data_IF_393920732439
#
_entry.id   IF_393920732439
#
_cell.length_a   1.000
_cell.length_b   1.000
_cell.length_c   1.000
_cell.angle_alpha   90.00
_cell.angle_beta   90.00
_cell.angle_gamma   90.00
#
_symmetry.space_group_name_H-M   'P 1'
#
loop_
_entity.id
_entity.type
_entity.pdbx_description
1 polymer ?
#
# COMPACT_ATOMS: atom_id res chain seq x y z
N UNK A 1 55.03 -4.53 50.87
CA UNK A 1 56.33 -4.81 50.13
C UNK A 1 56.12 -6.20 49.62
N UNK A 2 56.48 -6.77 48.61
CA UNK A 2 56.59 -8.32 48.45
C UNK A 2 55.59 -9.30 48.84
N UNK A 3 54.87 -10.01 47.68
CA UNK A 3 55.05 -11.53 47.38
C UNK A 3 54.10 -12.72 48.13
N UNK A 4 53.61 -13.45 47.56
CA UNK A 4 53.04 -14.72 47.94
C UNK A 4 53.35 -15.66 48.42
N UNK A 5 52.65 -16.86 48.77
CA UNK A 5 53.11 -17.94 48.94
C UNK A 5 51.80 -19.12 49.34
N UNK A 6 51.45 -19.63 47.87
CA UNK A 6 51.16 -20.90 47.45
C UNK A 6 51.20 -22.17 48.47
N UNK A 7 50.09 -22.72 48.80
CA UNK A 7 49.57 -24.12 48.78
C UNK A 7 49.11 -25.00 50.39
N UNK A 8 47.93 -26.13 49.34
CA UNK A 8 47.75 -27.28 49.83
C UNK A 8 47.42 -28.08 51.30
N UNK A 9 45.72 -28.09 51.20
CA UNK A 9 45.34 -29.39 51.81
C UNK A 9 44.19 -29.37 52.06
N UNK A 10 43.58 -30.00 51.03
CA UNK A 10 43.12 -31.62 50.98
C UNK A 10 41.56 -31.52 52.05
N UNK A 11 40.57 -31.89 51.48
CA UNK A 11 39.25 -32.54 51.79
C UNK A 11 38.18 -32.28 52.80
N UNK A 12 37.43 -32.14 52.90
CA UNK A 12 36.06 -32.79 52.97
C UNK A 12 34.64 -32.16 52.55
N UNK A 13 34.69 -33.59 51.35
CA UNK A 13 33.06 -33.64 50.92
C UNK A 13 31.88 -33.77 52.15
N UNK A 14 30.95 -32.98 51.53
CA UNK A 14 29.61 -32.60 52.69
C UNK A 14 28.59 -32.26 51.80
N UNK A 15 27.69 -33.22 50.86
CA UNK A 15 27.08 -33.63 50.23
C UNK A 15 25.66 -33.12 50.85
N UNK A 16 25.62 -31.63 50.67
CA UNK A 16 24.00 -30.41 51.07
C UNK A 16 23.43 -30.63 49.65
N UNK A 17 22.08 -31.25 49.67
CA UNK A 17 21.74 -31.33 48.52
C UNK A 17 20.50 -29.86 48.54
N UNK A 18 21.70 -29.24 47.88
CA UNK A 18 20.72 -27.37 47.37
C UNK A 18 19.26 -27.81 45.88
N UNK A 19 18.60 -27.96 46.56
CA UNK A 19 17.39 -27.92 45.49
C UNK A 19 17.52 -26.28 44.89
N UNK A 20 18.22 -26.24 44.15
CA UNK A 20 18.22 -25.28 43.47
C UNK A 20 16.97 -24.83 42.11
N UNK A 21 16.20 -23.76 42.50
CA UNK A 21 15.19 -23.62 41.76
C UNK A 21 16.28 -22.63 40.52
N UNK A 22 16.57 -23.35 39.65
CA UNK A 22 17.18 -23.23 38.55
C UNK A 22 15.64 -22.47 38.05
N UNK A 23 15.70 -21.24 37.72
CA UNK A 23 15.11 -20.61 36.76
C UNK A 23 15.57 -20.16 35.75
N UNK A 24 15.34 -21.61 35.21
CA UNK A 24 15.65 -21.67 33.44
C UNK A 24 14.97 -20.30 33.07
N UNK A 25 15.37 -19.50 32.47
CA UNK A 25 14.40 -19.00 31.56
C UNK A 25 14.40 -19.32 30.38
N UNK A 26 13.69 -20.16 30.09
CA UNK A 26 13.16 -20.55 28.60
C UNK A 26 13.40 -19.47 27.76
N UNK A 27 14.31 -19.10 27.38
CA UNK A 27 13.84 -18.13 25.86
C UNK A 27 13.40 -19.09 25.21
N UNK A 28 11.88 -18.88 25.03
CA UNK A 28 10.96 -19.33 24.35
C UNK A 28 11.76 -18.67 23.34
N UNK A 29 12.18 -19.08 21.89
CA UNK A 29 12.72 -18.42 20.51
C UNK A 29 10.69 -17.57 20.40
N UNK A 30 10.68 -16.38 20.68
CA UNK A 30 9.52 -15.69 20.76
C UNK A 30 9.11 -16.00 19.16
N UNK A 31 8.50 -17.40 18.32
CA UNK A 31 7.89 -17.15 17.00
C UNK A 31 7.09 -15.98 17.20
N UNK A 32 7.56 -14.97 15.78
CA UNK A 32 6.77 -14.05 15.65
C UNK A 32 5.65 -14.09 16.23
N UNK A 33 4.95 -13.25 17.30
CA UNK A 33 3.42 -13.19 17.64
C UNK A 33 2.68 -13.24 16.11
N UNK A 34 1.64 -14.37 15.85
CA UNK A 34 0.84 -14.47 15.12
C UNK A 34 -0.29 -13.57 15.48
N UNK A 35 -0.35 -12.37 15.74
CA UNK A 35 -0.98 -11.75 16.42
C UNK A 35 -1.54 -10.11 15.97
N UNK A 36 -1.43 -9.83 14.39
CA UNK A 36 -2.02 -8.82 14.40
C UNK A 36 -3.11 -8.68 13.36
N UNK A 37 -3.42 -9.86 12.40
CA UNK A 37 -4.18 -10.20 11.15
C UNK A 37 -5.97 -10.27 12.00
N UNK A 38 -5.81 -10.33 12.89
CA UNK A 38 -7.63 -10.74 13.48
C UNK A 38 -8.67 -10.18 12.82
N UNK A 39 -9.56 -11.28 12.04
CA UNK A 39 -10.31 -10.56 10.40
C UNK A 39 -9.91 -9.61 9.33
N UNK A 40 -9.42 -10.46 8.96
CA UNK A 40 -10.01 -10.21 7.02
C UNK A 40 -11.04 -11.12 6.60
N UNK A 41 -11.50 -9.98 5.50
CA UNK A 41 -12.71 -11.02 5.05
C UNK A 41 -12.37 -11.59 3.90
N UNK A 42 -11.51 -12.53 3.77
CA UNK A 42 -10.95 -13.63 2.68
C UNK A 42 -12.00 -13.78 1.79
N UNK A 43 -12.04 -13.58 0.11
CA UNK A 43 -12.50 -14.51 -1.07
C UNK A 43 -12.77 -15.57 -0.56
N UNK A 44 -13.56 -16.73 -0.85
CA UNK A 44 -13.82 -17.54 -1.02
C UNK A 44 -12.62 -18.79 -1.33
N UNK A 45 -11.34 -18.05 -1.66
CA UNK A 45 -10.53 -18.66 -2.51
C UNK A 45 -8.92 -18.65 -1.32
N UNK A 46 -9.36 -17.63 -0.30
CA UNK A 46 -8.29 -16.93 0.76
C UNK A 46 -7.66 -15.85 0.31
N UNK A 47 -8.12 -15.01 -0.61
CA UNK A 47 -7.83 -14.01 -0.88
C UNK A 47 -8.15 -12.70 -0.62
N UNK A 48 -7.53 -11.62 -0.54
CA UNK A 48 -7.17 -10.03 -0.13
C UNK A 48 -7.68 -9.43 -1.94
N UNK A 49 -8.73 -9.38 -1.98
CA UNK A 49 -9.13 -8.58 -3.35
C UNK A 49 -8.95 -7.05 -3.19
N UNK A 50 -9.60 -6.07 -1.74
CA UNK A 50 -9.05 -4.80 -1.66
C UNK A 50 -8.45 -4.95 -0.29
N UNK A 51 -7.71 -4.08 -0.07
CA UNK A 51 -7.29 -3.89 1.08
C UNK A 51 -7.13 -2.42 1.95
N UNK A 52 -8.15 -1.26 0.84
CA UNK A 52 -8.88 -0.31 1.73
C UNK A 52 -8.96 0.10 2.56
N UNK A 53 -9.73 -1.05 3.06
CA UNK A 53 -10.65 -0.40 4.39
C UNK A 53 -9.72 -0.93 5.85
N UNK A 54 -9.14 -2.31 5.64
CA UNK A 54 -8.29 -2.29 6.56
C UNK A 54 -6.64 -1.54 6.34
N UNK A 55 -6.35 -1.24 5.71
CA UNK A 55 -5.17 -0.25 5.49
C UNK A 55 -5.75 1.16 6.39
N UNK A 56 -6.90 1.39 5.58
CA UNK A 56 -7.09 2.85 6.14
C UNK A 56 -7.44 2.57 7.78
N UNK A 57 -8.07 1.89 8.17
CA UNK A 57 -8.32 1.35 9.87
C UNK A 57 -6.75 1.35 10.41
N UNK A 58 -6.10 0.75 9.92
CA UNK A 58 -4.32 0.79 10.32
C UNK A 58 -4.09 2.26 10.52
N UNK A 59 -4.14 3.32 9.35
CA UNK A 59 -3.87 4.12 8.77
C UNK A 59 -4.28 5.36 10.30
N UNK A 60 -5.43 5.10 10.47
CA UNK A 60 -6.32 6.18 11.65
C UNK A 60 -6.20 5.53 13.15
N UNK A 61 -5.33 4.89 13.64
CA UNK A 61 -4.84 4.31 14.34
C UNK A 61 -3.21 4.88 14.76
N UNK A 62 -2.90 5.24 13.57
CA UNK A 62 -1.17 6.03 13.06
C UNK A 62 -1.26 7.77 13.18
N UNK A 63 -2.17 7.86 12.83
CA UNK A 63 -2.63 9.66 12.37
C UNK A 63 -3.82 9.87 13.28
N UNK A 64 -3.66 10.25 14.45
CA UNK A 64 -5.22 10.80 14.80
C UNK A 64 -5.84 11.96 14.29
N UNK A 65 -4.95 12.54 12.79
CA UNK A 65 -6.10 13.71 12.06
C UNK A 65 -6.59 13.49 10.68
N UNK A 66 -6.60 11.89 10.65
CA UNK A 66 -7.22 11.28 9.45
C UNK A 66 -8.73 11.32 10.06
N UNK A 67 -9.46 11.74 9.74
CA UNK A 67 -11.14 12.14 9.41
C UNK A 67 -11.81 9.97 9.70
N UNK A 68 -12.71 10.05 10.35
CA UNK A 68 -13.11 8.86 10.65
C UNK A 68 -14.50 9.53 9.46
N UNK A 69 -14.96 7.59 8.63
CA UNK A 69 -15.58 8.14 7.93
C UNK A 69 -17.17 8.82 8.46
N UNK A 70 -17.55 8.63 9.42
CA UNK A 70 -18.82 9.16 9.80
C UNK A 70 -18.36 11.21 9.65
N UNK A 71 -17.38 11.52 10.16
CA UNK A 71 -16.81 12.75 10.05
C UNK A 71 -17.06 12.88 8.63
N UNK A 72 -15.82 13.07 7.50
CA UNK A 72 -15.96 12.57 6.15
C UNK A 72 -17.04 12.79 5.50
N UNK A 73 -18.30 11.63 6.08
CA UNK A 73 -19.69 11.77 5.54
C UNK A 73 -20.55 13.41 6.13
N UNK A 74 -19.99 13.70 6.91
CA UNK A 74 -20.79 15.27 7.43
C UNK A 74 -20.00 15.51 7.26
N UNK A 75 -18.92 16.02 6.47
CA UNK A 75 -18.31 16.96 5.87
C UNK A 75 -18.69 17.18 4.63
N UNK A 76 -18.88 16.31 3.88
CA UNK A 76 -19.01 16.08 2.34
C UNK A 76 -20.75 16.28 2.06
N UNK A 77 -21.42 15.60 3.16
CA UNK A 77 -22.77 16.02 2.63
C UNK A 77 -23.40 17.49 2.68
N UNK A 78 -23.01 18.45 3.12
CA UNK A 78 -23.31 19.95 3.17
C UNK A 78 -22.59 20.51 1.40
N UNK A 79 -21.53 19.82 0.91
CA UNK A 79 -21.40 20.29 -0.15
C UNK A 79 -21.96 19.60 -1.30
N UNK A 80 -22.47 18.06 -1.45
CA UNK A 80 -23.06 17.62 -2.28
C UNK A 80 -23.97 18.30 -2.10
N UNK A 81 -25.42 18.76 -1.44
CA UNK A 81 -26.61 19.37 -1.15
C UNK A 81 -26.32 20.96 -2.25
N UNK A 82 -24.85 21.29 -2.11
CA UNK A 82 -24.81 22.79 -2.47
C UNK A 82 -24.60 22.40 -4.07
N UNK A 83 -23.57 21.00 -4.14
CA UNK A 83 -23.67 21.02 -5.95
C UNK A 83 -24.80 20.29 -6.54
N UNK A 84 -26.23 19.68 -6.11
CA UNK A 84 -27.14 19.55 -6.70
C UNK A 84 -27.88 20.52 -6.78
N UNK A 85 -27.70 21.77 -6.04
CA UNK A 85 -28.62 23.21 -6.46
C UNK A 85 -27.93 23.76 -7.38
N UNK A 86 -26.25 23.55 -7.65
CA UNK A 86 -25.35 24.87 -8.80
C UNK A 86 -25.27 23.68 -10.01
N UNK A 87 -26.09 22.88 -9.83
CA UNK A 87 -25.72 21.91 -11.54
C UNK A 87 -26.20 22.62 -12.10
N UNK A 88 -25.02 22.89 -13.44
CA UNK A 88 -24.73 23.05 -14.27
C UNK A 88 -25.50 22.55 -15.37
N UNK A 89 -26.46 23.28 -16.63
CA UNK A 89 -26.93 22.45 -17.33
C UNK A 89 -26.04 21.85 -18.51
N UNK A 90 -25.00 22.75 -18.36
CA UNK A 90 -23.74 22.39 -19.45
C UNK A 90 -22.59 21.37 -18.57
N UNK A 91 -22.58 20.16 -18.52
CA UNK A 91 -21.77 19.43 -17.93
C UNK A 91 -20.51 19.06 -18.88
N UNK A 92 -19.63 20.06 -18.73
CA UNK A 92 -18.25 19.31 -19.52
C UNK A 92 -17.68 18.27 -19.03
N UNK A 93 -17.44 16.92 -19.75
CA UNK A 93 -16.73 15.90 -19.56
C UNK A 93 -15.07 16.45 -18.57
N UNK A 94 -14.99 15.31 -17.61
CA UNK A 94 -13.94 16.04 -16.58
C UNK A 94 -12.93 15.06 -16.93
N UNK A 95 -11.49 16.06 -17.87
CA UNK A 95 -10.28 14.78 -17.93
C UNK A 95 -9.42 14.49 -16.68
N UNK A 96 -9.18 13.55 -16.63
CA UNK A 96 -7.70 12.90 -15.64
C UNK A 96 -6.79 13.35 -16.49
N UNK A 97 -5.51 13.90 -16.30
CA UNK A 97 -4.46 13.33 -16.41
C UNK A 97 -3.95 12.38 -15.45
N UNK A 98 -3.38 11.28 -15.97
CA UNK A 98 -2.75 10.00 -14.83
C UNK A 98 -1.51 9.73 -15.44
N UNK A 99 -0.57 9.83 -14.75
CA UNK A 99 0.52 9.01 -14.69
C UNK A 99 1.11 7.73 -14.28
N UNK A 100 1.39 6.86 -14.70
CA UNK A 100 1.05 5.23 -14.43
C UNK A 100 3.20 5.39 -14.08
N UNK A 101 3.04 4.55 -12.90
CA UNK A 101 4.38 4.64 -12.42
C UNK A 101 3.94 2.86 -12.66
N UNK A 102 4.74 2.23 -13.81
CA UNK A 102 5.60 0.74 -14.01
C UNK A 102 6.93 0.67 -13.15
N UNK A 103 6.85 -0.42 -12.34
CA UNK A 103 7.78 0.02 -11.72
C UNK A 103 8.22 -2.18 -11.70
N UNK A 104 9.51 -2.20 -12.03
CA UNK A 104 10.03 -3.49 -12.82
C UNK A 104 11.60 -3.80 -11.65
N UNK A 105 11.77 -4.91 -12.47
CA UNK A 105 13.24 -5.59 -12.20
C UNK A 105 14.01 -5.64 -12.94
N UNK A 106 14.30 -5.11 -14.43
CA UNK A 106 15.26 -4.85 -14.50
C UNK A 106 14.89 -6.00 -16.27
N UNK A 107 13.64 -6.05 -16.21
CA UNK A 107 12.63 -6.51 -17.56
C UNK A 107 12.68 -5.64 -18.63
N UNK A 108 12.64 -6.23 -20.02
CA UNK A 108 12.62 -5.31 -21.26
C UNK A 108 10.92 -4.99 -21.11
N UNK A 109 10.50 -4.02 -21.87
CA UNK A 109 9.34 -3.58 -22.39
C UNK A 109 8.30 -4.45 -23.10
N UNK A 110 7.33 -5.39 -22.37
CA UNK A 110 6.58 -6.17 -23.00
C UNK A 110 6.34 -7.44 -22.21
N UNK A 111 7.81 -7.43 -21.21
CA UNK A 111 7.89 -8.72 -20.37
C UNK A 111 7.24 -8.36 -18.61
N UNK A 112 6.54 -9.48 -18.47
CA UNK A 112 5.98 -8.63 -16.99
C UNK A 112 7.43 -9.15 -16.00
N UNK A 113 6.74 -7.89 -14.83
CA UNK A 113 6.24 -7.27 -14.28
C UNK A 113 6.24 -5.78 -15.72
N UNK A 114 7.40 -5.75 -16.63
CA UNK A 114 7.50 -4.56 -17.44
C UNK A 114 6.74 -4.18 -18.28
N UNK A 115 5.24 -4.29 -18.34
CA UNK A 115 4.09 -4.15 -19.02
C UNK A 115 4.49 -3.19 -20.36
N UNK A 116 4.08 -3.82 -21.44
CA UNK A 116 4.17 -2.93 -22.57
C UNK A 116 2.94 -1.71 -22.50
N UNK A 117 3.38 -0.10 -23.16
CA UNK A 117 2.74 0.92 -23.31
C UNK A 117 0.75 0.62 -23.70
N UNK A 118 0.86 -0.36 -24.67
CA UNK A 118 -0.03 -0.89 -25.06
C UNK A 118 -1.24 -1.33 -24.07
N UNK A 119 -0.59 -2.37 -22.91
CA UNK A 119 -1.03 -2.63 -21.97
C UNK A 119 -1.96 -1.54 -20.65
N UNK A 120 -0.77 -0.49 -20.82
CA UNK A 120 -1.47 0.35 -19.95
C UNK A 120 -2.15 1.30 -20.56
N UNK A 121 -1.97 1.78 -22.08
CA UNK A 121 -3.40 2.10 -22.01
C UNK A 121 -4.46 1.66 -22.30
N UNK A 122 -4.55 0.10 -22.44
CA UNK A 122 -5.84 -0.81 -21.88
C UNK A 122 -6.75 -0.46 -20.64
N UNK A 123 -5.68 -0.38 -19.70
CA UNK A 123 -6.58 -0.11 -18.48
C UNK A 123 -7.08 1.40 -18.74
N UNK A 124 -6.32 2.55 -19.19
CA UNK A 124 -7.07 3.59 -19.29
C UNK A 124 -8.39 3.85 -20.21
N UNK A 125 -8.33 2.86 -21.23
CA UNK A 125 -9.15 2.96 -21.95
C UNK A 125 -10.38 2.18 -21.29
N UNK A 126 -10.83 0.82 -20.15
CA UNK A 126 -11.40 0.25 -19.65
C UNK A 126 -11.96 1.22 -18.53
N UNK A 127 -11.11 1.58 -18.40
CA UNK A 127 -12.10 2.82 -16.97
C UNK A 127 -12.20 4.07 -17.33
N UNK A 128 -11.79 4.83 -18.72
CA UNK A 128 -13.02 5.89 -19.02
C UNK A 128 -14.08 5.16 -19.67
N UNK A 129 -14.29 3.54 -20.30
CA UNK A 129 -15.59 3.29 -20.67
C UNK A 129 -16.62 2.66 -19.60
N UNK A 130 -15.50 2.47 -18.25
CA UNK A 130 -16.67 2.16 -16.67
C UNK A 130 -17.16 3.53 -16.89
N UNK A 131 -16.30 4.66 -16.57
CA UNK A 131 -16.78 5.92 -16.22
C UNK A 131 -17.82 7.28 -16.63
N UNK A 132 -17.62 6.74 -18.17
CA UNK A 132 -18.51 6.93 -19.16
C UNK A 132 -19.52 6.25 -19.47
N UNK A 133 -19.76 5.00 -18.53
CA UNK A 133 -20.92 4.07 -19.16
C UNK A 133 -21.06 3.96 -20.64
N UNK A 134 -20.05 3.52 -21.48
CA UNK A 134 -20.23 4.06 -22.93
C UNK A 134 -20.57 2.71 -23.75
N UNK A 135 -21.77 3.10 -24.17
CA UNK A 135 -22.38 2.53 -25.17
C UNK A 135 -21.11 1.52 -26.26
N UNK A 136 -21.75 0.11 -26.54
CA UNK A 136 -20.78 -0.67 -27.06
C UNK A 136 -19.90 -1.11 -26.31
N UNK A 137 -19.36 -0.73 -25.16
CA UNK A 137 -18.14 -1.16 -24.22
C UNK A 137 -18.04 -2.06 -23.22
N UNK A 138 -17.52 -2.88 -22.58
CA UNK A 138 -17.79 -3.33 -21.34
C UNK A 138 -18.25 -2.74 -20.23
N UNK A 139 -17.71 -1.37 -19.95
CA UNK A 139 -18.28 -0.31 -19.09
C UNK A 139 -19.93 -0.10 -18.93
N UNK A 140 -20.80 -0.45 -20.38
CA UNK A 140 -21.86 -0.22 -20.41
C UNK A 140 -23.19 -1.24 -19.29
N UNK A 141 -23.46 -0.53 -18.93
CA UNK A 141 -24.93 -1.26 -18.57
C UNK A 141 -26.46 -1.13 -18.25
N UNK A 142 -27.48 -1.91 -18.34
CA UNK A 142 -28.67 -1.59 -18.27
C UNK A 142 -29.41 -1.27 -16.91
N UNK A 143 -28.29 -1.52 -15.86
CA UNK A 143 -28.55 -0.67 -14.53
C UNK A 143 -29.47 0.66 -14.04
N UNK A 144 -30.61 0.91 -13.73
CA UNK A 144 -31.31 1.72 -13.43
C UNK A 144 -30.55 2.92 -12.48
N UNK A 145 -29.64 2.93 -11.89
CA UNK A 145 -28.79 2.95 -11.02
C UNK A 145 -27.63 3.49 -11.76
N UNK A 146 -27.28 2.79 -12.88
CA UNK A 146 -25.85 3.33 -13.61
C UNK A 146 -26.11 4.82 -14.33
N UNK A 147 -24.85 5.25 -13.70
CA UNK A 147 -24.57 6.61 -14.49
C UNK A 147 -23.38 6.78 -15.28
N UNK A 148 -23.66 8.11 -16.07
CA UNK A 148 -22.28 8.30 -17.14
C UNK A 148 -21.99 9.57 -16.10
N UNK A 149 -20.83 9.31 -15.55
CA UNK A 149 -20.34 10.20 -14.08
C UNK A 149 -19.67 11.27 -15.63
N UNK A 150 -19.46 11.54 -16.85
CA UNK A 150 -17.98 12.22 -17.39
C UNK A 150 -17.31 12.25 -16.68
N UNK A 151 -16.63 11.83 -16.58
CA UNK A 151 -14.79 11.21 -16.87
C UNK A 151 -14.49 10.43 -17.60
N UNK A 152 -12.95 10.78 -17.97
CA UNK A 152 -12.20 10.68 -18.86
C UNK A 152 -11.16 10.92 -18.46
N UNK A 153 -9.79 9.50 -18.39
CA UNK A 153 -8.99 9.36 -17.84
C UNK A 153 -7.82 9.26 -19.62
N UNK A 154 -6.92 10.41 -19.35
CA UNK A 154 -5.79 10.17 -20.31
C UNK A 154 -4.40 10.67 -19.93
N UNK A 155 -3.60 9.83 -20.46
CA UNK A 155 -1.89 9.61 -19.97
C UNK A 155 -1.55 11.43 -20.19
N UNK A 156 -1.30 11.80 -19.00
CA UNK A 156 -0.92 13.25 -18.76
C UNK A 156 0.58 13.24 -19.94
N UNK A 157 0.76 14.78 -20.34
CA UNK A 157 1.26 15.23 -21.44
C UNK A 157 2.52 15.70 -20.54
N UNK A 158 2.69 16.54 -19.76
CA UNK A 158 3.25 17.60 -19.13
C UNK A 158 3.77 16.75 -17.74
N UNK A 159 5.22 16.93 -17.44
CA UNK A 159 5.28 16.76 -15.98
C UNK A 159 5.31 18.02 -14.85
N UNK A 160 6.14 17.36 -13.48
CA UNK A 160 5.28 18.44 -12.67
C UNK A 160 6.78 20.12 -13.33
N UNK A 161 7.64 19.13 -13.83
CA UNK A 161 8.74 20.53 -14.19
C UNK A 161 8.27 21.21 -15.41
N UNK A 162 7.40 21.16 -16.20
CA UNK A 162 6.91 21.50 -17.38
C UNK A 162 7.50 20.95 -18.81
N UNK A 163 7.93 20.02 -18.67
CA UNK A 163 8.52 18.90 -19.60
C UNK A 163 8.13 17.73 -20.47
N UNK A 164 8.10 17.96 -22.06
CA UNK A 164 6.77 17.04 -22.18
C UNK A 164 6.65 15.34 -21.93
N UNK A 165 5.85 14.75 -21.42
CA UNK A 165 6.13 13.25 -21.25
C UNK A 165 4.74 12.26 -21.95
N UNK A 166 5.29 11.47 -21.66
CA UNK A 166 4.68 10.30 -22.11
C UNK A 166 2.95 10.06 -21.33
N UNK A 167 3.56 10.31 -20.29
CA UNK A 167 2.54 9.75 -18.69
C UNK A 167 2.73 7.90 -18.06
N UNK A 168 3.89 8.19 -18.96
CA UNK A 168 4.44 6.34 -18.28
C UNK A 168 5.60 6.36 -18.04
N UNK A 169 6.12 6.48 -16.56
CA UNK A 169 6.96 6.71 -15.93
C UNK A 169 7.57 4.87 -15.36
N UNK A 170 9.08 4.71 -15.62
CA UNK A 170 9.25 3.03 -15.84
C UNK A 170 10.39 3.32 -14.66
N UNK A 171 10.19 2.39 -13.31
CA UNK A 171 10.60 2.41 -12.14
C UNK A 171 11.84 0.96 -11.86
N UNK A 172 12.96 1.15 -12.07
CA UNK A 172 13.37 -0.35 -12.04
C UNK A 172 13.99 -0.39 -10.41
N UNK A 173 13.88 -1.06 -9.50
CA UNK A 173 13.71 -1.49 -8.15
C UNK A 173 15.36 -1.95 -8.25
N UNK A 174 15.89 -3.23 -9.35
CA UNK A 174 16.84 -4.12 -9.30
C UNK A 174 16.36 -5.56 -8.03
N UNK A 175 15.48 -5.58 -8.16
CA UNK A 175 15.41 -6.44 -6.76
C UNK A 175 14.18 -7.30 -7.65
N UNK A 176 14.00 -8.41 -6.97
CA UNK A 176 12.89 -9.65 -7.55
C UNK A 176 11.60 -9.67 -6.77
N UNK A 177 11.65 -8.78 -5.87
CA UNK A 177 10.65 -9.35 -4.66
C UNK A 177 10.10 -8.09 -4.24
N UNK A 178 8.28 -7.64 -4.43
CA UNK A 178 7.95 -6.62 -3.62
C UNK A 178 7.25 -7.37 -2.43
N UNK A 179 8.24 -6.88 -0.92
CA UNK A 179 7.05 -6.90 0.12
C UNK A 179 6.35 -6.09 0.61
N UNK A 180 4.98 -6.09 1.19
CA UNK A 180 3.79 -5.76 1.33
C UNK A 180 4.12 -4.50 1.97
N UNK A 181 4.78 -3.60 1.86
CA UNK A 181 4.72 -2.53 2.69
C UNK A 181 5.73 -2.51 3.96
N UNK A 182 6.59 -3.56 4.00
CA UNK A 182 7.71 -4.12 5.41
C UNK A 182 8.21 -2.30 5.30
N UNK A 183 8.27 -1.42 6.05
CA UNK A 183 8.61 -0.35 6.59
C UNK A 183 10.37 -0.89 7.12
N UNK A 184 10.11 -1.71 7.30
CA UNK A 184 11.61 -2.12 8.06
C UNK A 184 12.52 -2.43 6.96
N UNK A 185 12.29 -2.89 5.43
CA UNK A 185 13.38 -3.10 4.45
C UNK A 185 13.11 -1.58 3.67
N UNK A 186 12.90 -0.69 4.35
CA UNK A 186 13.18 0.78 3.46
C UNK A 186 12.20 0.77 2.40
N UNK A 187 11.14 0.09 2.30
CA UNK A 187 10.04 0.35 0.81
C UNK A 187 9.48 2.11 1.01
N UNK A 188 9.32 2.57 1.87
CA UNK A 188 8.58 3.50 2.40
C UNK A 188 9.20 4.70 1.27
N UNK A 189 10.37 4.86 2.05
CA UNK A 189 11.58 5.92 1.57
C UNK A 189 11.74 6.01 0.15
N UNK A 190 11.63 4.29 -0.72
CA UNK A 190 11.46 4.62 -2.21
C UNK A 190 10.51 5.24 -2.78
N UNK A 191 9.03 5.01 -1.97
CA UNK A 191 8.32 5.19 -2.48
C UNK A 191 7.70 6.26 -2.57
N UNK A 192 7.96 7.06 -1.12
CA UNK A 192 8.05 8.76 -1.17
C UNK A 192 9.07 9.39 -1.88
N UNK A 193 10.51 8.79 -2.31
CA UNK A 193 11.93 9.29 -2.80
C UNK A 193 12.00 9.21 -4.17
N UNK A 194 11.12 8.21 -4.69
CA UNK A 194 11.86 7.88 -6.37
C UNK A 194 10.05 7.80 -7.07
N UNK A 195 8.89 7.25 -6.12
CA UNK A 195 7.97 7.38 -7.44
C UNK A 195 7.09 8.52 -7.27
N UNK A 196 6.76 9.07 -5.84
CA UNK A 196 6.02 9.78 -5.56
C UNK A 196 6.56 11.33 -6.25
N UNK A 197 8.19 11.97 -5.81
CA UNK A 197 8.70 12.44 -6.34
C UNK A 197 8.24 12.92 -7.91
N UNK A 198 7.88 11.79 -9.05
CA UNK A 198 7.93 12.04 -10.11
C UNK A 198 6.45 12.39 -10.78
N UNK A 199 5.62 12.28 -9.59
CA UNK A 199 4.10 12.21 -9.99
C UNK A 199 3.56 13.74 -9.28
N UNK A 200 4.07 14.17 -8.84
CA UNK A 200 4.20 15.41 -8.03
C UNK A 200 4.69 17.24 -8.50
#
# INVERSE_FOLDING_TARGET
MRKSTIFKSSLAVLFFMGVGFSNAQKRDGGKPSKKVWEKRELDPKGMEKCGTVEYEDNLQKKFPDRLSSEKFEAWIAPLIEKAKANKSQIGNVITIPVVVHVIHSGQNVGVAPNISDTQVMSQLTVMTNDFRKKVNTPGFNNNPIGADTEIEFVLAKVDPNGNPTNGIDRVNLCRDYWGRGDESQGYTNYLDGIVKTKTI
#
